data_IF_355038271023
#
_entry.id   IF_355038271023
#
_cell.length_a   1.000
_cell.length_b   1.000
_cell.length_c   1.000
_cell.angle_alpha   90.00
_cell.angle_beta   90.00
_cell.angle_gamma   90.00
#
_symmetry.space_group_name_H-M   'P 1'
#
loop_
_entity.id
_entity.type
_entity.pdbx_description
1 polymer ?
#
# COMPACT_ATOMS: atom_id res chain seq x y z
N UNK A 1 -6.55 58.04 -25.35
CA UNK A 1 -7.03 57.05 -25.97
C UNK A 1 -6.33 55.79 -24.77
N UNK A 2 -7.27 55.48 -23.78
CA UNK A 2 -6.40 54.24 -22.54
C UNK A 2 -6.92 53.08 -23.41
N UNK A 3 -5.86 52.45 -23.36
CA UNK A 3 -5.94 50.59 -23.96
C UNK A 3 -5.90 50.27 -22.35
N UNK A 4 -7.12 49.84 -21.64
CA UNK A 4 -7.68 48.77 -20.90
C UNK A 4 -8.06 47.66 -21.81
N UNK A 5 -6.74 47.08 -21.87
CA UNK A 5 -6.88 45.53 -22.24
C UNK A 5 -7.42 44.66 -20.86
N UNK A 6 -8.92 44.58 -20.89
CA UNK A 6 -9.21 43.61 -20.00
C UNK A 6 -8.57 42.65 -20.00
N UNK A 7 -8.11 42.30 -19.09
CA UNK A 7 -7.68 41.12 -18.38
C UNK A 7 -8.71 40.14 -17.96
N UNK A 8 -9.45 39.14 -18.93
CA UNK A 8 -10.11 38.71 -19.10
C UNK A 8 -9.67 37.37 -18.30
N UNK A 9 -9.25 37.74 -16.83
CA UNK A 9 -9.43 36.89 -15.65
C UNK A 9 -10.34 36.09 -15.43
N UNK A 10 -10.62 34.82 -15.18
CA UNK A 10 -11.89 34.18 -15.26
C UNK A 10 -11.73 34.29 -13.83
N UNK A 11 -12.19 34.69 -13.16
CA UNK A 11 -12.30 34.74 -11.72
C UNK A 11 -13.06 33.80 -11.22
N UNK A 12 -12.53 32.58 -10.63
CA UNK A 12 -13.09 31.58 -10.15
C UNK A 12 -13.76 32.06 -9.06
N UNK A 13 -15.13 31.95 -8.76
CA UNK A 13 -16.21 32.11 -7.56
C UNK A 13 -15.94 30.73 -6.63
N UNK A 14 -15.03 31.28 -5.79
CA UNK A 14 -15.21 30.04 -4.72
C UNK A 14 -16.04 29.63 -4.14
N UNK A 15 -16.96 30.49 -3.95
CA UNK A 15 -18.43 30.42 -3.14
C UNK A 15 -19.06 29.56 -4.17
N UNK A 16 -19.13 30.18 -5.70
CA UNK A 16 -20.35 29.66 -6.36
C UNK A 16 -19.28 28.05 -6.24
N UNK A 17 -18.57 27.55 -6.43
CA UNK A 17 -17.70 26.60 -7.03
C UNK A 17 -17.82 25.38 -5.52
N UNK A 18 -18.07 25.99 -3.92
CA UNK A 18 -18.27 25.31 -2.89
C UNK A 18 -19.79 24.52 -3.08
N UNK A 19 -20.90 26.08 -3.35
CA UNK A 19 -22.01 25.66 -3.44
C UNK A 19 -22.75 24.27 -4.44
N UNK A 20 -21.59 24.80 -5.77
CA UNK A 20 -21.81 23.62 -6.78
C UNK A 20 -21.16 22.18 -6.14
N UNK A 21 -20.53 22.23 -5.60
CA UNK A 21 -19.85 20.74 -4.69
C UNK A 21 -20.90 20.41 -4.27
N UNK A 22 -21.66 21.34 -3.29
CA UNK A 22 -22.41 20.96 -2.01
C UNK A 22 -23.66 20.68 -2.73
N UNK A 23 -24.37 20.81 -3.54
CA UNK A 23 -25.39 20.78 -4.49
C UNK A 23 -25.28 18.89 -5.09
N UNK A 24 -24.38 18.64 -5.40
CA UNK A 24 -23.90 17.39 -5.91
C UNK A 24 -23.11 16.26 -5.13
N UNK A 25 -23.39 16.35 -3.69
CA UNK A 25 -22.21 15.82 -2.50
C UNK A 25 -22.65 14.59 -2.22
N UNK A 26 -24.30 14.19 -2.66
CA UNK A 26 -24.93 13.03 -2.64
C UNK A 26 -24.25 11.99 -3.97
N UNK A 27 -24.30 13.08 -4.93
CA UNK A 27 -23.30 12.05 -5.90
C UNK A 27 -21.95 11.46 -6.15
N UNK A 28 -20.83 12.39 -5.54
CA UNK A 28 -19.97 12.31 -5.43
C UNK A 28 -19.60 11.15 -3.80
N UNK A 29 -20.64 11.13 -2.43
CA UNK A 29 -20.54 10.14 -1.64
C UNK A 29 -21.11 8.70 -2.69
N UNK A 30 -21.55 8.86 -3.44
CA UNK A 30 -22.30 7.63 -4.16
C UNK A 30 -20.80 6.84 -5.43
N UNK A 31 -20.61 7.84 -5.48
CA UNK A 31 -19.27 7.43 -6.76
C UNK A 31 -18.15 6.91 -5.36
N UNK A 32 -18.08 7.82 -4.44
CA UNK A 32 -17.28 7.54 -3.29
C UNK A 32 -16.93 6.32 -2.88
N UNK A 33 -18.27 5.64 -2.25
CA UNK A 33 -18.80 4.46 -2.08
C UNK A 33 -18.48 3.17 -3.10
N UNK A 34 -18.78 3.53 -3.91
CA UNK A 34 -19.00 2.56 -5.13
C UNK A 34 -17.41 1.80 -5.57
N UNK A 35 -16.28 3.44 -5.60
CA UNK A 35 -14.95 3.02 -5.79
C UNK A 35 -14.17 2.14 -4.45
N UNK A 36 -14.64 2.75 -2.88
CA UNK A 36 -14.20 2.12 -2.11
C UNK A 36 -14.70 0.43 -2.08
N UNK A 37 -16.11 -0.09 -2.29
CA UNK A 37 -16.58 -1.35 -2.58
C UNK A 37 -16.21 -2.03 -3.69
N UNK A 38 -15.90 -1.54 -5.01
CA UNK A 38 -14.73 -2.10 -5.94
C UNK A 38 -13.02 -2.49 -5.50
N UNK A 39 -12.75 -1.56 -4.68
CA UNK A 39 -11.26 -1.45 -4.22
C UNK A 39 -11.30 -2.68 -3.18
N UNK A 40 -12.26 -2.71 -2.22
CA UNK A 40 -12.50 -3.89 -1.49
C UNK A 40 -12.94 -5.47 -1.96
N UNK A 41 -13.19 -5.29 -2.86
CA UNK A 41 -13.80 -6.54 -3.43
C UNK A 41 -12.66 -6.81 -4.29
N UNK A 42 -12.00 -6.49 -5.05
CA UNK A 42 -10.34 -6.90 -5.55
C UNK A 42 -9.54 -7.39 -4.54
N UNK A 43 -9.11 -6.56 -3.75
CA UNK A 43 -8.15 -6.69 -2.58
C UNK A 43 -8.66 -7.94 -1.90
N UNK A 44 -10.04 -8.34 -1.90
CA UNK A 44 -10.97 -9.24 -0.56
C UNK A 44 -10.65 -11.23 -1.36
N UNK A 45 -10.86 -10.27 -3.21
CA UNK A 45 -11.32 -11.73 -3.48
C UNK A 45 -10.29 -11.87 -4.85
N UNK A 46 -9.78 -11.19 -5.40
CA UNK A 46 -8.64 -11.02 -6.54
C UNK A 46 -7.20 -11.38 -6.09
N UNK A 47 -7.10 -10.52 -5.41
CA UNK A 47 -5.27 -10.38 -5.00
C UNK A 47 -4.65 -11.49 -4.44
N UNK A 48 -3.59 -12.01 -4.67
CA UNK A 48 -3.17 -13.43 -3.95
C UNK A 48 -2.93 -12.67 -2.79
N UNK A 49 -3.25 -14.05 -1.77
CA UNK A 49 -2.73 -13.58 -0.52
C UNK A 49 -1.71 -14.24 -0.18
N UNK A 50 -0.61 -13.30 1.19
CA UNK A 50 0.78 -13.96 1.75
C UNK A 50 0.41 -13.82 3.12
N UNK A 51 0.81 -15.04 3.39
CA UNK A 51 0.99 -15.25 4.70
C UNK A 51 2.86 -15.67 5.27
N UNK A 52 2.95 -14.92 6.39
CA UNK A 52 4.13 -15.20 6.98
C UNK A 52 4.83 -15.95 8.05
N UNK A 53 5.51 -16.89 8.04
CA UNK A 53 5.87 -17.14 10.07
C UNK A 53 7.19 -16.88 9.94
N UNK A 54 7.37 -16.76 11.25
CA UNK A 54 8.44 -16.64 11.52
C UNK A 54 9.30 -17.75 12.48
N UNK A 55 10.68 -17.57 13.16
CA UNK A 55 11.04 -17.80 14.32
C UNK A 55 12.61 -16.78 14.45
N UNK A 56 12.56 -16.97 15.90
CA UNK A 56 13.66 -16.61 16.64
C UNK A 56 14.92 -17.60 16.58
N UNK A 57 15.99 -17.34 16.67
CA UNK A 57 17.29 -18.47 17.29
C UNK A 57 18.63 -17.33 18.05
N UNK A 58 19.04 -17.99 18.70
CA UNK A 58 20.11 -17.28 19.10
C UNK A 58 21.23 -18.47 18.32
N UNK A 59 22.68 -17.39 17.81
CA UNK A 59 23.78 -18.30 17.85
C UNK A 59 25.01 -17.67 18.53
N UNK A 60 25.52 -19.07 19.20
CA UNK A 60 26.44 -19.02 19.65
C UNK A 60 28.00 -19.65 19.33
N UNK A 61 28.68 -18.31 18.87
CA UNK A 61 30.01 -18.33 18.52
C UNK A 61 31.16 -19.17 19.99
N UNK A 62 32.25 -19.83 19.09
CA UNK A 62 33.17 -20.60 19.92
C UNK A 62 34.13 -18.96 19.98
N UNK A 63 34.08 -18.06 18.89
CA UNK A 63 35.01 -17.08 19.09
C UNK A 63 34.69 -15.87 18.66
N UNK A 64 34.79 -14.67 18.02
CA UNK A 64 34.50 -13.72 17.72
C UNK A 64 33.49 -13.33 17.21
N UNK A 65 32.31 -12.45 17.42
CA UNK A 65 31.07 -12.32 17.09
C UNK A 65 31.02 -11.73 15.51
N UNK A 66 30.80 -12.30 14.88
CA UNK A 66 30.15 -11.93 13.69
C UNK A 66 28.81 -11.72 13.28
N UNK A 67 28.70 -11.04 12.05
CA UNK A 67 27.10 -10.51 11.64
C UNK A 67 26.30 -12.02 10.86
N UNK A 68 26.14 -12.85 11.35
CA UNK A 68 25.01 -14.10 10.59
C UNK A 68 24.30 -13.87 9.68
N UNK A 69 23.98 -12.89 9.65
CA UNK A 69 22.75 -12.48 8.28
C UNK A 69 23.32 -12.66 6.88
N UNK A 70 24.12 -12.34 6.55
CA UNK A 70 24.75 -12.58 5.37
C UNK A 70 24.94 -14.57 4.80
N UNK A 71 25.43 -14.76 5.84
CA UNK A 71 25.17 -16.54 5.94
C UNK A 71 23.76 -16.91 6.23
N UNK A 72 23.11 -16.43 7.07
CA UNK A 72 21.61 -17.25 6.94
C UNK A 72 20.88 -16.81 5.26
N UNK A 73 21.44 -15.92 5.02
CA UNK A 73 21.06 -15.42 3.42
C UNK A 73 21.80 -16.15 2.25
N UNK A 74 22.67 -16.83 2.66
CA UNK A 74 23.45 -17.38 1.83
C UNK A 74 23.48 -18.38 1.01
N UNK A 75 23.62 -18.10 -0.48
CA UNK A 75 23.56 -18.92 -1.07
C UNK A 75 23.50 -20.55 -0.91
N UNK A 76 24.60 -21.17 -0.48
CA UNK A 76 24.64 -22.68 0.34
C UNK A 76 23.15 -22.74 1.13
N UNK A 77 23.15 -22.54 1.34
CA UNK A 77 21.31 -22.56 2.93
C UNK A 77 20.37 -22.34 2.00
N UNK A 78 20.01 -21.29 1.20
CA UNK A 78 19.54 -21.13 0.04
C UNK A 78 19.32 -22.65 -0.77
N UNK A 79 20.23 -22.66 -1.61
CA UNK A 79 20.28 -23.92 -2.38
C UNK A 79 19.77 -25.43 -1.92
N UNK A 80 20.03 -25.14 -0.66
CA UNK A 80 19.76 -26.56 0.56
C UNK A 80 18.40 -26.09 0.77
N UNK A 81 17.40 -25.32 1.09
CA UNK A 81 16.16 -24.93 1.40
C UNK A 81 15.08 -24.97 0.24
N UNK A 82 16.01 -24.48 -0.74
CA UNK A 82 15.33 -24.67 -2.73
C UNK A 82 15.22 -26.13 -3.00
N UNK A 83 16.14 -27.08 -2.60
CA UNK A 83 15.78 -28.33 -3.23
C UNK A 83 15.41 -29.33 -2.40
N UNK A 84 15.23 -28.69 -0.75
CA UNK A 84 13.72 -29.33 -0.25
C UNK A 84 12.84 -29.13 -0.34
N UNK A 85 12.08 -27.87 -0.50
CA UNK A 85 10.83 -26.98 -0.70
C UNK A 85 10.31 -26.69 -2.09
N UNK A 86 11.08 -27.17 -3.26
CA UNK A 86 11.11 -26.86 -4.80
C UNK A 86 10.65 -25.30 -4.90
N UNK A 87 11.32 -24.50 -4.15
CA UNK A 87 11.82 -23.23 -4.37
C UNK A 87 12.49 -22.39 -4.66
N UNK A 88 12.53 -22.18 -6.08
CA UNK A 88 13.90 -21.09 -6.62
C UNK A 88 14.26 -19.75 -5.64
N UNK A 89 15.86 -19.99 -5.44
CA UNK A 89 16.72 -19.71 -4.67
C UNK A 89 16.75 -17.94 -4.87
N UNK A 90 16.22 -17.39 -5.64
CA UNK A 90 15.94 -16.38 -6.07
C UNK A 90 14.62 -15.53 -5.98
N UNK A 91 13.45 -16.36 -5.53
CA UNK A 91 12.14 -16.46 -4.90
C UNK A 91 12.66 -16.23 -3.37
N UNK A 92 13.21 -17.28 -2.97
CA UNK A 92 13.79 -17.45 -1.60
C UNK A 92 14.39 -16.43 -1.34
N UNK A 93 15.12 -15.46 -1.97
CA UNK A 93 16.09 -14.18 -1.81
C UNK A 93 15.15 -13.35 -1.31
N UNK A 94 13.95 -12.94 -2.78
CA UNK A 94 13.42 -11.74 -2.50
C UNK A 94 12.00 -11.74 -1.18
N UNK A 95 11.83 -12.70 -0.74
CA UNK A 95 11.09 -13.26 0.53
C UNK A 95 10.91 -13.77 1.91
N UNK A 96 12.79 -13.38 1.91
CA UNK A 96 13.23 -14.17 3.49
C UNK A 96 13.28 -12.73 4.07
N UNK A 97 13.12 -12.16 5.31
CA UNK A 97 13.77 -11.01 5.53
C UNK A 97 14.32 -11.57 7.42
N UNK A 98 16.15 -11.46 7.43
CA UNK A 98 16.17 -11.69 7.85
C UNK A 98 16.97 -10.32 9.05
N UNK A 99 16.10 -10.35 10.21
CA UNK A 99 16.72 -9.14 11.22
C UNK A 99 17.71 -9.68 12.07
N UNK A 100 18.73 -8.89 12.88
CA UNK A 100 19.34 -9.07 14.09
C UNK A 100 18.81 -8.12 15.08
N UNK A 101 18.33 -9.12 16.57
CA UNK A 101 18.02 -7.74 17.36
C UNK A 101 19.03 -7.02 18.05
N UNK A 102 18.35 -5.61 18.14
CA UNK A 102 19.45 -4.54 18.41
C UNK A 102 19.41 -4.62 20.14
N UNK A 103 18.97 -5.39 20.68
CA UNK A 103 18.92 -5.55 22.18
C UNK A 103 20.15 -6.18 22.50
N UNK A 104 20.22 -8.05 21.73
CA UNK A 104 20.94 -8.91 21.83
C UNK A 104 21.51 -9.41 20.51
N UNK A 105 22.96 -9.24 20.15
CA UNK A 105 23.39 -9.62 18.85
C UNK A 105 23.82 -10.95 18.64
N UNK A 106 23.42 -11.70 19.27
CA UNK A 106 23.20 -13.24 19.32
C UNK A 106 21.83 -14.24 18.56
N UNK A 107 21.34 -13.04 18.72
CA UNK A 107 19.54 -13.23 18.38
C UNK A 107 19.21 -12.85 17.07
N UNK A 108 18.62 -13.47 16.20
CA UNK A 108 18.20 -13.24 14.68
C UNK A 108 16.80 -13.77 14.81
N UNK A 109 16.13 -12.42 14.27
CA UNK A 109 14.39 -13.40 13.78
C UNK A 109 14.72 -13.88 12.17
N UNK A 110 13.88 -14.86 11.85
CA UNK A 110 14.54 -15.25 10.38
C UNK A 110 12.25 -15.35 9.88
N UNK A 111 12.20 -14.08 9.00
CA UNK A 111 10.55 -14.30 8.53
C UNK A 111 11.07 -14.73 6.74
N UNK A 112 10.04 -15.59 6.56
CA UNK A 112 9.69 -15.76 5.46
C UNK A 112 8.07 -15.34 4.86
N UNK A 113 8.05 -15.21 3.66
CA UNK A 113 6.68 -14.78 3.27
C UNK A 113 6.35 -15.70 2.01
N UNK A 114 5.33 -15.99 2.05
CA UNK A 114 4.82 -17.53 1.15
C UNK A 114 3.39 -17.09 0.77
N UNK A 115 2.69 -17.75 -0.19
CA UNK A 115 1.46 -17.76 -1.06
C UNK A 115 0.73 -18.97 -0.11
N UNK A 116 1.45 -19.71 0.74
CA UNK A 116 0.81 -20.96 1.26
C UNK A 116 1.39 -20.65 2.80
N UNK A 117 0.69 -21.27 4.28
CA UNK A 117 1.07 -21.03 5.31
C UNK A 117 1.55 -21.90 5.99
N UNK A 118 1.20 -23.02 5.54
CA UNK A 118 1.86 -24.38 5.43
C UNK A 118 3.91 -24.10 4.84
N UNK A 119 3.87 -23.37 4.14
CA UNK A 119 4.77 -23.26 3.25
C UNK A 119 6.06 -22.26 3.36
N UNK A 120 5.48 -21.38 4.40
CA UNK A 120 5.84 -20.58 5.07
C UNK A 120 6.91 -21.17 6.17
N UNK A 121 5.97 -21.84 7.23
CA UNK A 121 6.35 -22.68 8.18
C UNK A 121 7.94 -23.62 7.84
N UNK A 122 7.48 -24.10 7.29
CA UNK A 122 8.24 -25.18 6.46
C UNK A 122 9.72 -24.59 5.52
N UNK A 123 9.42 -23.34 5.04
CA UNK A 123 10.74 -22.93 4.81
C UNK A 123 12.07 -22.21 5.53
N UNK A 124 10.86 -21.87 6.86
CA UNK A 124 11.49 -21.04 8.06
C UNK A 124 12.19 -22.30 8.58
N UNK A 125 11.75 -23.04 9.32
CA UNK A 125 12.28 -24.73 9.55
C UNK A 125 13.49 -25.23 8.82
N UNK A 126 13.42 -25.11 7.43
CA UNK A 126 14.19 -25.32 6.91
C UNK A 126 15.26 -24.74 6.61
N UNK A 127 15.65 -23.43 6.70
CA UNK A 127 16.68 -22.41 6.36
C UNK A 127 17.29 -22.71 7.27
N UNK A 128 16.93 -22.55 8.88
CA UNK A 128 17.15 -23.06 10.38
C UNK A 128 18.18 -24.42 10.20
N UNK A 129 17.10 -25.81 9.42
CA UNK A 129 18.10 -26.84 9.85
C UNK A 129 19.42 -26.80 8.75
N UNK A 130 19.14 -25.99 7.81
CA UNK A 130 20.28 -25.79 6.22
C UNK A 130 21.29 -25.30 7.24
N UNK A 131 21.30 -24.02 7.88
CA UNK A 131 21.73 -23.02 8.61
C UNK A 131 22.90 -23.88 9.28
N UNK A 132 22.49 -25.07 9.99
CA UNK A 132 23.21 -26.00 11.46
C UNK A 132 23.90 -26.75 10.70
N UNK A 133 23.39 -27.32 9.63
CA UNK A 133 23.75 -28.41 9.01
C UNK A 133 25.43 -27.90 7.92
N UNK A 134 24.86 -26.41 7.49
CA UNK A 134 26.32 -26.60 6.52
C UNK A 134 27.03 -25.53 6.91
N UNK A 135 26.32 -25.28 8.26
CA UNK A 135 27.46 -23.51 8.97
C UNK A 135 28.07 -23.47 9.55
N UNK A 136 27.39 -24.77 10.86
CA UNK A 136 27.71 -25.01 12.28
C UNK A 136 29.76 -25.16 12.47
N UNK A 137 29.32 -26.28 11.60
CA UNK A 137 31.11 -26.29 11.37
C UNK A 137 32.14 -25.21 10.73
N UNK A 138 31.89 -24.71 9.71
CA UNK A 138 32.94 -23.34 9.06
C UNK A 138 32.94 -22.42 9.84
N UNK A 139 31.62 -22.10 10.53
CA UNK A 139 31.71 -20.85 11.22
C UNK A 139 31.98 -20.89 12.38
N UNK A 140 32.76 -22.07 13.07
CA UNK A 140 33.49 -22.39 14.90
C UNK A 140 32.23 -22.26 15.90
N UNK A 141 30.39 -22.27 15.55
CA UNK A 141 29.68 -22.20 15.99
C UNK A 141 29.27 -23.33 17.19
N UNK A 142 29.28 -22.94 18.86
CA UNK A 142 29.08 -23.45 20.07
C UNK A 142 27.90 -24.00 19.43
N UNK A 143 26.84 -23.22 19.33
CA UNK A 143 25.33 -23.57 19.62
C UNK A 143 24.63 -22.59 18.59
N UNK A 144 23.51 -23.41 17.65
CA UNK A 144 22.67 -22.34 17.43
C UNK A 144 20.87 -23.04 18.15
N UNK A 145 19.97 -22.13 19.03
CA UNK A 145 19.23 -22.37 19.81
C UNK A 145 18.18 -21.96 18.85
N UNK A 146 16.72 -22.21 19.23
CA UNK A 146 15.72 -22.15 18.75
C UNK A 146 14.87 -21.61 20.02
N UNK A 147 14.97 -19.94 19.93
CA UNK A 147 14.18 -19.52 20.89
C UNK A 147 12.34 -19.57 20.83
N UNK A 148 12.05 -19.61 19.23
CA UNK A 148 10.80 -19.22 19.43
C UNK A 148 10.56 -20.23 17.99
N UNK A 149 9.57 -21.14 18.01
CA UNK A 149 9.58 -22.20 16.81
C UNK A 149 8.46 -21.59 15.90
N UNK A 150 8.65 -21.68 14.60
CA UNK A 150 8.18 -21.11 13.38
C UNK A 150 6.71 -22.12 13.98
N UNK A 151 5.50 -21.10 13.63
CA UNK A 151 4.11 -21.71 13.71
C UNK A 151 3.59 -21.45 12.28
N UNK A 152 2.41 -22.12 12.42
CA UNK A 152 1.75 -22.07 10.54
C UNK A 152 0.61 -20.88 11.09
N UNK A 153 1.26 -20.13 10.82
CA UNK A 153 0.12 -18.86 10.66
C UNK A 153 -0.89 -18.52 9.49
N UNK A 154 -2.05 -18.73 9.69
CA UNK A 154 -3.38 -18.59 8.62
C UNK A 154 -3.75 -17.08 8.35
N UNK A 155 -3.15 -16.08 9.31
CA UNK A 155 -3.93 -14.78 8.50
C UNK A 155 -3.16 -14.41 7.55
N UNK A 156 -3.98 -14.06 6.75
CA UNK A 156 -2.54 -13.27 5.57
C UNK A 156 -2.40 -12.10 6.02
N UNK A 157 -0.95 -11.76 5.49
CA UNK A 157 -0.04 -10.42 5.81
C UNK A 157 -0.52 -9.10 5.03
N UNK A 158 -0.65 -9.79 3.97
CA UNK A 158 -1.06 -9.20 2.34
C UNK A 158 -1.76 -10.00 1.85
N UNK A 159 -2.68 -8.70 0.76
CA UNK A 159 -3.25 -7.55 1.03
C UNK A 159 -3.38 -6.85 2.20
N UNK A 160 -3.45 -5.46 3.05
CA UNK A 160 -4.45 -5.48 4.00
C UNK A 160 -5.60 -4.74 2.78
N UNK A 161 -6.61 -5.61 3.78
CA UNK A 161 -7.95 -5.13 2.90
C UNK A 161 -8.43 -3.81 3.28
N UNK A 162 -7.81 -3.30 4.69
CA UNK A 162 -8.59 -2.29 5.35
C UNK A 162 -7.56 -0.83 4.47
N UNK A 163 -6.35 -0.98 4.68
CA UNK A 163 -5.16 0.06 4.08
C UNK A 163 -5.96 0.37 2.43
N UNK A 164 -5.72 -0.13 1.71
CA UNK A 164 -6.36 -0.62 0.38
C UNK A 164 -7.30 0.09 -0.07
N UNK A 165 -8.72 -0.38 1.08
CA UNK A 165 -10.04 -0.02 0.75
C UNK A 165 -9.83 1.35 1.36
N UNK A 166 -9.40 1.83 2.30
CA UNK A 166 -9.26 3.16 2.48
C UNK A 166 -8.75 4.39 1.58
N UNK A 167 -7.74 3.52 0.63
CA UNK A 167 -6.71 4.37 -0.44
C UNK A 167 -7.45 4.21 -1.27
N UNK A 168 -8.46 3.36 -1.82
CA UNK A 168 -9.20 3.60 -3.06
C UNK A 168 -10.49 4.21 -2.66
N UNK A 169 -10.56 4.65 -1.23
CA UNK A 169 -11.92 5.66 -1.16
C UNK A 169 -11.43 6.58 -1.14
N UNK A 170 -10.40 7.31 -0.73
CA UNK A 170 -9.85 8.70 -1.05
C UNK A 170 -9.28 9.09 -2.33
N UNK A 171 -9.12 8.11 -3.18
CA UNK A 171 -9.05 7.82 -4.86
C UNK A 171 -9.91 8.51 -5.37
N UNK A 172 -11.29 7.83 -5.24
CA UNK A 172 -12.90 8.08 -5.70
C UNK A 172 -13.31 8.81 -5.01
N UNK A 173 -12.94 9.57 -4.07
CA UNK A 173 -13.12 11.08 -3.43
C UNK A 173 -12.99 12.19 -4.35
N UNK A 174 -11.39 11.77 -4.21
CA UNK A 174 -10.66 12.78 -5.02
C UNK A 174 -11.14 12.98 -6.68
N UNK A 175 -11.14 11.90 -7.25
CA UNK A 175 -12.01 11.72 -8.74
C UNK A 175 -12.89 12.33 -8.55
N UNK A 176 -13.65 11.80 -7.66
CA UNK A 176 -15.52 12.75 -7.79
C UNK A 176 -15.66 13.84 -7.87
N UNK A 177 -14.92 14.64 -6.97
CA UNK A 177 -14.71 15.80 -6.67
C UNK A 177 -13.97 16.67 -8.21
N UNK A 178 -12.56 16.30 -8.43
CA UNK A 178 -12.12 16.74 -9.14
C UNK A 178 -13.23 16.85 -10.53
N UNK A 179 -13.83 15.97 -10.57
CA UNK A 179 -15.14 15.19 -11.93
C UNK A 179 -16.00 16.94 -11.77
N UNK A 180 -16.66 17.19 -10.58
CA UNK A 180 -17.20 18.45 -10.42
C UNK A 180 -16.83 19.45 -10.69
N UNK A 181 -15.42 19.97 -10.13
CA UNK A 181 -14.99 20.79 -10.73
C UNK A 181 -14.70 21.09 -11.87
N UNK A 182 -14.39 20.28 -12.71
CA UNK A 182 -13.69 20.35 -14.26
C UNK A 182 -15.43 20.89 -15.01
N UNK A 183 -16.28 20.10 -14.40
CA UNK A 183 -17.57 20.04 -15.04
C UNK A 183 -18.40 21.44 -14.86
N UNK A 184 -17.79 22.39 -13.73
CA UNK A 184 -17.74 23.54 -12.79
C UNK A 184 -17.46 24.42 -13.90
N UNK A 185 -15.86 24.16 -14.22
CA UNK A 185 -14.94 25.59 -15.17
C UNK A 185 -15.52 25.11 -16.88
N UNK A 186 -15.79 23.79 -17.27
CA UNK A 186 -16.34 23.39 -18.48
C UNK A 186 -17.60 24.09 -18.64
N UNK A 187 -18.80 24.54 -17.90
CA UNK A 187 -19.72 24.51 -17.56
C UNK A 187 -20.08 25.73 -18.01
N UNK A 188 -20.15 27.18 -19.37
CA UNK A 188 -20.38 27.90 -19.68
C UNK A 188 -21.47 28.44 -20.06
N UNK A 189 -22.32 28.23 -18.74
CA UNK A 189 -23.75 28.45 -18.72
C UNK A 189 -23.60 29.30 -17.39
N UNK A 190 -24.09 31.02 -17.42
CA UNK A 190 -24.01 32.12 -16.84
C UNK A 190 -24.73 31.53 -15.73
N UNK A 191 -24.77 31.26 -14.19
CA UNK A 191 -24.99 31.03 -13.08
C UNK A 191 -25.43 32.09 -12.05
N UNK A 192 -25.28 33.02 -12.67
CA UNK A 192 -25.63 34.64 -12.31
C UNK A 192 -25.28 35.74 -12.75
N UNK A 193 -27.34 36.47 -12.18
CA UNK A 193 -27.07 38.10 -13.17
C UNK A 193 -26.18 38.58 -13.26
N UNK A 194 -25.42 38.85 -12.76
CA UNK A 194 -23.64 39.74 -12.75
C UNK A 194 -22.95 39.43 -13.67
N UNK A 195 -22.81 38.04 -13.72
CA UNK A 195 -22.20 37.63 -15.08
C UNK A 195 -22.86 38.17 -16.40
N UNK A 196 -24.19 37.93 -16.17
CA UNK A 196 -24.72 38.38 -17.58
C UNK A 196 -24.76 39.96 -18.00
N UNK A 197 -24.77 40.99 -17.32
CA UNK A 197 -24.34 41.64 -16.95
C UNK A 197 -23.56 42.55 -17.30
N UNK A 198 -21.88 41.49 -16.64
CA UNK A 198 -20.92 41.81 -17.32
C UNK A 198 -20.46 41.45 -18.66
N UNK A 199 -21.12 40.50 -19.03
CA UNK A 199 -20.06 40.01 -20.49
C UNK A 199 -21.41 40.50 -21.57
N UNK A 200 -22.83 40.93 -20.97
CA UNK A 200 -23.65 41.27 -22.48
C UNK A 200 -23.36 43.02 -22.13
N UNK A 201 -23.27 43.97 -20.80
CA UNK A 201 -22.94 45.18 -20.97
C UNK A 201 -24.06 45.84 -20.80
N UNK A 202 -25.26 45.20 -20.06
CA UNK A 202 -26.50 46.02 -20.08
C UNK A 202 -26.93 45.19 -18.40
N UNK A 203 -28.00 45.89 -17.68
CA UNK A 203 -28.46 46.00 -16.83
C UNK A 203 -29.80 44.47 -16.91
N UNK A 204 -29.32 43.51 -16.19
CA UNK A 204 -30.94 42.48 -16.05
C UNK A 204 -31.98 42.95 -15.15
N UNK A 205 -32.50 43.10 -15.85
CA UNK A 205 -34.62 44.10 -15.62
C UNK A 205 -35.14 42.83 -14.64
N UNK A 206 -35.22 41.96 -15.08
CA UNK A 206 -35.84 40.58 -14.84
C UNK A 206 -35.39 39.26 -14.79
N UNK A 207 -36.04 38.39 -13.42
CA UNK A 207 -35.02 37.45 -13.61
C UNK A 207 -36.35 36.37 -13.71
N UNK A 208 -36.76 35.69 -14.90
CA UNK A 208 -37.82 34.80 -15.02
C UNK A 208 -37.40 33.16 -14.62
N UNK A 209 -38.40 32.70 -13.12
CA UNK A 209 -37.47 31.67 -12.52
C UNK A 209 -38.57 30.32 -13.31
N UNK A 210 -38.03 29.06 -13.69
CA UNK A 210 -38.46 28.34 -14.33
C UNK A 210 -39.02 27.31 -13.56
N UNK A 211 -40.53 27.59 -13.83
CA UNK A 211 -41.44 26.60 -13.36
C UNK A 211 -40.26 24.86 -12.52
N UNK A 212 -40.62 24.15 -11.83
CA UNK A 212 -39.86 22.52 -11.96
C UNK A 212 -41.12 21.77 -12.06
#
# INVERSE_FOLDING_TARGET
MNNDYMNDEMEIDLIELLKHLLRNIKTILVVTLVCGLITFGVTQFILPKSYTSSTDITIMPQGELLDYTSYLNGNVVLERVGSETNIDVDTLLQNIVITRDESNPYNYNITIITNNPKLSCRVVKNVVKAFKKEMMSDLDLSSVAIVNEAQVNTTPVSPDVKKNTLIGTLIGLVLSVLYFVLRFLFNKHFISDKEVEMFLGVDVLAEIPMEK
#
